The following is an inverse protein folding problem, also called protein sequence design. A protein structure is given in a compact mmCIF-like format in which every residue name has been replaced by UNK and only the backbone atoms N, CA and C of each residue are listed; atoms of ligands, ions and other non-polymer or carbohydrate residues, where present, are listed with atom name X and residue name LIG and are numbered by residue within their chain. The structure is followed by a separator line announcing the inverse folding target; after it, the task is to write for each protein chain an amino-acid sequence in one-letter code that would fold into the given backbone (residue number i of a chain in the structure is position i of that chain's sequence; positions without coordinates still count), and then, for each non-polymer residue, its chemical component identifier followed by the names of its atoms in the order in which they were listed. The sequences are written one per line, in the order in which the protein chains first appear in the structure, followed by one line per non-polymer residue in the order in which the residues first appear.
data_IF_142650754745
#
_entry.id   IF_142650754745
#
_cell.length_a   1.000
_cell.length_b   1.000
_cell.length_c   1.000
_cell.angle_alpha   90.00
_cell.angle_beta   90.00
_cell.angle_gamma   90.00
#
_symmetry.space_group_name_H-M   'P 1'
#
loop_
_entity.id
_entity.type
_entity.pdbx_description
1 polymer ?
#
# COMPACT_ATOMS: atom_id res chain seq x y z
N UNK A 1 -5.12 -34.38 12.61
CA UNK A 1 -4.05 -33.27 11.93
C UNK A 1 -4.60 -32.41 12.07
N UNK A 2 -3.45 -31.42 13.70
CA UNK A 2 -3.65 -30.33 14.21
C UNK A 2 -3.64 -29.52 13.26
N UNK A 3 -4.44 -28.57 12.30
CA UNK A 3 -4.10 -27.08 11.73
C UNK A 3 -3.05 -26.27 13.06
N UNK A 4 -2.02 -25.65 13.42
CA UNK A 4 -1.56 -25.13 13.88
C UNK A 4 -0.95 -24.33 12.84
N UNK A 5 -1.90 -23.33 12.72
CA UNK A 5 -1.66 -21.88 12.40
C UNK A 5 -0.18 -21.56 13.20
N UNK A 6 0.89 -22.15 11.95
CA UNK A 6 2.46 -21.34 12.39
C UNK A 6 2.20 -19.89 13.19
N UNK A 7 2.17 -19.76 14.41
CA UNK A 7 1.76 -18.67 15.65
C UNK A 7 2.90 -17.65 14.97
N UNK A 8 2.30 -16.44 13.66
CA UNK A 8 2.53 -15.56 13.13
C UNK A 8 2.99 -14.58 14.06
N UNK A 9 4.64 -14.33 13.99
CA UNK A 9 5.23 -12.95 14.76
C UNK A 9 4.47 -12.08 15.19
N UNK A 10 4.39 -10.99 16.16
CA UNK A 10 3.74 -9.71 16.62
C UNK A 10 3.95 -8.91 15.62
N UNK A 11 4.96 -8.80 14.71
CA UNK A 11 6.16 -7.78 14.06
C UNK A 11 5.10 -8.21 12.72
N UNK A 12 4.66 -9.55 11.94
CA UNK A 12 4.37 -10.12 11.01
C UNK A 12 2.66 -9.71 11.18
N UNK A 13 2.40 -9.83 11.87
CA UNK A 13 0.62 -9.49 12.31
C UNK A 13 0.44 -8.07 11.64
N UNK A 14 1.25 -7.51 13.15
CA UNK A 14 1.43 -5.75 12.90
C UNK A 14 1.11 -5.43 11.42
N UNK A 15 2.97 -5.97 10.38
CA UNK A 15 2.65 -5.75 9.18
C UNK A 15 1.57 -5.85 8.15
N UNK A 16 0.90 -7.03 8.10
CA UNK A 16 0.06 -7.53 7.47
C UNK A 16 -1.35 -6.80 8.37
N UNK A 17 -1.42 -6.51 9.46
CA UNK A 17 -2.33 -5.34 9.83
C UNK A 17 -2.78 -4.13 8.77
N UNK A 18 -2.01 -3.48 8.77
CA UNK A 18 -1.04 -2.32 8.08
C UNK A 18 -1.56 -2.20 6.39
N UNK A 19 -0.96 -3.82 6.06
CA UNK A 19 -1.23 -3.56 4.42
C UNK A 19 -2.69 -4.00 4.32
N UNK A 20 -3.33 -4.47 5.10
CA UNK A 20 -4.91 -4.57 5.17
C UNK A 20 -5.77 -3.21 4.98
N UNK A 21 -5.18 -2.27 5.86
CA UNK A 21 -5.59 -1.22 6.37
C UNK A 21 -5.69 0.11 5.12
N UNK A 22 -4.30 -0.33 4.55
CA UNK A 22 -3.93 0.54 3.38
C UNK A 22 -4.50 0.17 2.22
N UNK A 23 -4.92 -1.57 1.70
CA UNK A 23 -5.64 -2.13 0.95
C UNK A 23 -7.50 -1.28 1.03
N UNK A 24 -7.96 -1.61 2.44
CA UNK A 24 -9.75 -1.41 2.81
C UNK A 24 -9.45 0.26 2.24
N UNK A 25 -8.62 1.20 2.30
CA UNK A 25 -8.98 2.62 2.48
C UNK A 25 -9.05 2.87 0.80
N UNK A 26 -7.44 2.28 -0.07
CA UNK A 26 -7.75 1.95 -1.55
C UNK A 26 -8.85 1.71 -2.28
N UNK A 27 -9.58 1.16 -1.45
CA UNK A 27 -10.75 -0.01 -2.40
C UNK A 27 -12.03 1.15 -2.11
N UNK A 28 -11.88 1.62 -0.61
CA UNK A 28 -13.41 2.43 -0.55
C UNK A 28 -13.02 3.96 -1.13
N UNK A 29 -11.48 3.94 -1.36
CA UNK A 29 -11.55 5.67 -2.35
C UNK A 29 -11.54 5.27 -3.73
N UNK A 30 -11.44 4.16 -4.28
CA UNK A 30 -11.66 3.73 -5.77
C UNK A 30 -13.27 3.38 -6.06
N UNK A 31 -13.69 2.96 -4.71
CA UNK A 31 -15.52 3.31 -4.69
C UNK A 31 -15.96 4.55 -4.53
N UNK A 32 -15.62 5.36 -4.14
CA UNK A 32 -16.18 6.86 -3.93
C UNK A 32 -15.72 7.58 -5.26
N UNK A 33 -14.54 7.15 -5.63
CA UNK A 33 -13.58 7.70 -6.89
C UNK A 33 -14.77 7.58 -8.20
N UNK A 34 -15.23 6.23 -8.27
CA UNK A 34 -16.04 5.38 -9.44
C UNK A 34 -17.28 6.25 -9.42
N UNK A 35 -18.14 6.43 -8.33
CA UNK A 35 -19.31 7.16 -8.29
C UNK A 35 -19.30 8.36 -8.38
N UNK A 36 -18.42 9.31 -8.65
CA UNK A 36 -17.68 10.76 -8.96
C UNK A 36 -17.08 10.37 -9.88
N UNK A 37 -17.23 10.23 -11.57
CA UNK A 37 -16.15 9.89 -12.28
C UNK A 37 -15.96 11.41 -13.02
N UNK A 38 -16.60 12.58 -12.70
CA UNK A 38 -16.05 13.28 -13.01
C UNK A 38 -15.29 14.46 -11.93
N UNK A 39 -14.33 14.95 -12.32
CA UNK A 39 -13.27 15.99 -11.42
C UNK A 39 -14.14 17.18 -11.63
N UNK A 40 -14.82 18.04 -11.56
CA UNK A 40 -15.20 19.02 -12.00
C UNK A 40 -16.10 19.46 -10.81
N UNK A 41 -16.93 18.63 -10.15
CA UNK A 41 -17.61 18.95 -8.67
C UNK A 41 -16.28 19.01 -7.38
N UNK A 42 -16.69 20.06 -6.80
CA UNK A 42 -15.42 20.36 -5.88
C UNK A 42 -15.84 19.83 -4.67
N UNK A 43 -16.81 18.91 -3.91
CA UNK A 43 -16.94 17.97 -3.19
C UNK A 43 -16.37 16.70 -3.08
N UNK A 44 -16.74 16.40 -4.18
CA UNK A 44 -16.25 14.92 -4.47
C UNK A 44 -14.62 14.53 -4.68
N UNK A 45 -14.43 15.56 -5.42
CA UNK A 45 -12.76 15.73 -5.61
C UNK A 45 -12.19 16.38 -4.62
N UNK A 46 -12.65 16.93 -3.49
CA UNK A 46 -11.74 17.18 -2.20
C UNK A 46 -12.03 15.83 -1.71
N UNK A 47 -12.86 14.79 -1.37
CA UNK A 47 -12.89 13.82 -0.91
C UNK A 47 -12.15 12.81 -1.59
N UNK A 48 -11.80 12.87 -3.10
CA UNK A 48 -10.81 11.96 -3.48
C UNK A 48 -9.13 12.32 -3.28
N UNK A 49 -9.09 14.08 -2.83
CA UNK A 49 -7.73 14.42 -2.76
C UNK A 49 -7.48 13.54 -0.86
N UNK A 50 -8.73 13.70 -0.37
CA UNK A 50 -8.46 13.27 1.44
C UNK A 50 -8.23 11.86 1.36
N UNK A 51 -8.36 11.00 0.63
CA UNK A 51 -8.20 9.35 -0.11
C UNK A 51 -7.16 9.23 -0.02
N UNK A 52 -6.41 10.42 -0.92
CA UNK A 52 -4.72 9.81 -1.36
C UNK A 52 -4.03 10.21 -0.48
N UNK A 53 -4.59 11.39 0.42
CA UNK A 53 -3.31 11.84 1.56
C UNK A 53 -3.54 10.75 2.84
N UNK A 54 -4.72 10.05 2.85
CA UNK A 54 -4.26 9.06 3.75
C UNK A 54 -3.72 7.98 3.57
N UNK A 55 -3.74 7.65 2.08
CA UNK A 55 -2.94 6.60 1.65
C UNK A 55 -1.57 6.55 1.84
N UNK A 56 -0.92 8.22 1.51
CA UNK A 56 0.42 8.12 1.92
C UNK A 56 0.58 8.00 3.37
N UNK A 57 -0.14 8.45 3.81
CA UNK A 57 0.57 8.34 5.43
C UNK A 57 0.19 6.60 5.98
N UNK A 58 -0.30 5.95 4.89
CA UNK A 58 -0.82 4.46 5.37
C UNK A 58 0.52 3.81 4.27
N UNK A 59 1.04 3.83 3.25
CA UNK A 59 2.04 3.49 2.39
C UNK A 59 3.35 3.48 3.68
N UNK A 60 3.82 4.98 3.81
CA UNK A 60 4.68 4.61 4.94
C UNK A 60 4.70 3.78 6.26
N UNK A 61 3.25 3.92 6.74
CA UNK A 61 3.07 2.82 7.99
C UNK A 61 3.41 1.40 7.49
N UNK A 62 3.22 1.01 5.87
CA UNK A 62 2.97 -0.24 5.44
C UNK A 62 4.91 -0.44 5.30
N UNK A 63 5.33 0.63 4.89
CA UNK A 63 7.45 0.54 4.72
C UNK A 63 7.63 0.08 6.06
N UNK A 64 7.06 0.95 6.89
CA UNK A 64 7.79 1.05 8.37
C UNK A 64 7.83 -0.04 8.88
N UNK A 65 6.30 -0.36 8.87
CA UNK A 65 6.21 -2.01 9.52
C UNK A 65 7.05 -3.03 8.84
N UNK A 66 7.05 -3.04 7.91
CA UNK A 66 7.71 -4.30 6.77
C UNK A 66 9.19 -4.43 7.26
N UNK A 67 9.86 -3.31 7.01
CA UNK A 67 10.94 -3.06 8.03
C UNK A 67 11.46 -3.66 9.27
N UNK A 68 10.59 -3.15 10.06
CA UNK A 68 10.41 -3.48 11.52
C UNK A 68 10.14 -5.25 11.66
N UNK A 69 9.36 -5.94 10.59
CA UNK A 69 9.20 -7.35 10.69
C UNK A 69 10.40 -8.23 10.17
N UNK A 70 11.13 -7.57 9.54
CA UNK A 70 12.33 -7.82 8.84
C UNK A 70 13.53 -8.02 9.79
N UNK A 71 13.60 -6.89 10.24
CA UNK A 71 14.96 -6.96 11.31
C UNK A 71 14.59 -7.94 12.47
N UNK A 72 13.02 -7.71 12.94
CA UNK A 72 13.12 -8.55 14.12
C UNK A 72 12.50 -9.95 13.96
N UNK A 73 12.06 -9.97 12.89
CA UNK A 73 11.95 -11.46 12.62
C UNK A 73 12.24 -12.11 11.34
N UNK A 74 13.39 -11.83 10.71
CA UNK A 74 14.08 -12.05 9.40
C UNK A 74 13.93 -14.15 8.81
N UNK A 75 13.24 -14.78 10.03
CA UNK A 75 12.80 -16.07 9.48
C UNK A 75 11.72 -16.49 9.89
N UNK A 76 10.59 -15.54 9.48
CA UNK A 76 9.23 -15.26 8.96
C UNK A 76 8.50 -15.88 7.94
N UNK A 77 7.71 -16.44 7.82
CA UNK A 77 7.27 -17.20 6.98
C UNK A 77 7.27 -16.04 5.07
N UNK A 78 6.79 -15.10 5.65
CA UNK A 78 6.73 -14.02 4.43
C UNK A 78 8.46 -13.54 4.15
N UNK A 79 8.84 -13.31 4.84
CA UNK A 79 10.49 -13.07 4.42
C UNK A 79 11.38 -13.86 4.05
N UNK A 80 10.62 -15.63 4.77
CA UNK A 80 11.25 -16.49 4.26
C UNK A 80 11.34 -16.93 2.72
N UNK A 81 10.11 -16.82 2.03
CA UNK A 81 9.07 -16.96 0.84
C UNK A 81 9.64 -15.96 -0.10
N UNK A 82 9.87 -15.05 -0.04
CA UNK A 82 10.78 -13.82 -1.24
C UNK A 82 12.09 -13.27 -0.11
N UNK A 83 12.63 -14.37 -0.16
CA UNK A 83 14.28 -13.59 0.67
C UNK A 83 14.84 -12.63 0.09
N UNK A 84 14.72 -12.83 -1.25
CA UNK A 84 15.62 -11.63 -2.38
C UNK A 84 14.94 -10.39 -2.50
N UNK A 85 13.96 -10.24 -2.11
CA UNK A 85 12.57 -9.06 -2.37
C UNK A 85 12.59 -8.03 -1.07
N UNK A 86 13.56 -8.99 0.42
CA UNK A 86 13.76 -8.50 1.68
C UNK A 86 15.08 -7.89 1.44
N UNK A 87 16.20 -8.67 1.05
CA UNK A 87 17.20 -8.75 1.27
C UNK A 87 17.90 -8.03 0.07
N UNK A 88 18.70 -7.41 -0.05
CA UNK A 88 19.61 -7.13 -1.45
C UNK A 88 20.82 -7.42 -1.34
N UNK A 89 21.97 -8.80 -1.63
CA UNK A 89 23.06 -9.53 -1.06
C UNK A 89 24.08 -8.93 -1.73
N UNK A 90 23.88 -7.84 -2.69
CA UNK A 90 24.90 -6.69 -3.44
C UNK A 90 25.47 -5.54 -2.67
N UNK A 91 24.52 -4.82 -1.84
CA UNK A 91 24.93 -3.06 -1.67
C UNK A 91 23.51 -2.89 -0.49
N UNK A 92 24.05 -2.01 0.36
CA UNK A 92 23.81 -1.65 1.29
C UNK A 92 22.76 -0.64 1.01
N UNK A 93 21.34 -0.49 1.75
CA UNK A 93 20.38 0.12 2.11
C UNK A 93 19.18 0.79 1.75
N UNK A 94 18.82 -0.23 0.53
CA UNK A 94 17.57 -0.53 -0.07
C UNK A 94 16.98 -1.81 -0.31
N UNK A 95 16.02 -2.11 0.19
CA UNK A 95 15.56 -3.27 -0.21
C UNK A 95 14.27 -2.97 -1.77
N UNK A 96 14.17 -4.45 -2.54
CA UNK A 96 13.22 -3.75 -3.48
C UNK A 96 11.98 -3.82 -2.97
N UNK A 97 11.40 -4.50 -1.67
CA UNK A 97 10.18 -3.71 -0.54
C UNK A 97 10.35 -2.40 -0.92
N UNK A 98 11.23 -1.65 0.02
CA UNK A 98 11.32 0.11 -0.16
C UNK A 98 11.34 0.76 -1.11
N UNK A 99 11.74 0.47 -2.29
CA UNK A 99 11.72 0.91 -3.50
C UNK A 99 9.96 1.03 -3.94
N UNK A 100 9.71 -0.46 -4.02
CA UNK A 100 8.08 -0.35 -4.03
C UNK A 100 7.33 0.20 -3.59
N UNK A 101 7.72 0.70 -2.23
CA UNK A 101 6.73 1.65 -1.30
C UNK A 101 7.10 2.57 -1.89
N UNK A 102 7.97 3.70 -2.44
CA UNK A 102 8.76 4.76 -2.45
C UNK A 102 7.90 5.08 -3.59
N UNK A 103 8.01 4.01 -4.89
CA UNK A 103 6.87 3.98 -6.03
C UNK A 103 5.95 4.82 -5.78
N UNK A 104 5.17 3.28 -5.02
CA UNK A 104 4.00 4.15 -4.73
C UNK A 104 3.47 5.40 -3.96
N UNK A 105 4.31 5.49 -3.18
CA UNK A 105 4.53 7.08 -2.75
C UNK A 105 4.44 8.08 -3.45
N UNK A 106 5.64 8.08 -4.18
CA UNK A 106 5.52 8.84 -5.37
C UNK A 106 4.42 9.20 -6.53
N UNK A 107 3.66 7.96 -6.51
CA UNK A 107 2.37 8.13 -7.45
C UNK A 107 1.21 8.75 -6.81
N UNK A 108 1.18 8.40 -5.84
CA UNK A 108 0.20 8.63 -4.61
C UNK A 108 0.46 10.30 -4.54
N UNK A 109 1.61 10.87 -4.42
CA UNK A 109 1.57 11.93 -4.50
C UNK A 109 1.64 13.04 -5.90
N UNK A 110 1.62 12.35 -6.88
CA UNK A 110 1.10 12.79 -8.14
C UNK A 110 0.28 12.73 -8.78
N UNK A 111 -0.64 11.87 -8.23
CA UNK A 111 -2.23 11.53 -8.47
C UNK A 111 -2.79 13.03 -7.54
N UNK A 112 -2.45 12.98 -6.28
CA UNK A 112 -2.81 14.02 -5.20
C UNK A 112 -2.40 15.16 -5.91
N UNK A 113 -1.28 15.85 -6.47
CA UNK A 113 -1.64 16.93 -6.98
C UNK A 113 -2.21 17.00 -8.24
N UNK A 114 -2.43 16.37 -8.90
CA UNK A 114 -3.66 16.01 -10.49
C UNK A 114 -4.92 16.31 -9.70
N UNK A 115 -5.05 15.51 -8.68
CA UNK A 115 -6.68 16.04 -8.48
C UNK A 115 -7.00 17.17 -7.59
N UNK A 116 -6.09 17.81 -7.21
CA UNK A 116 -5.85 19.54 -6.70
C UNK A 116 -6.42 20.13 -7.42
N UNK A 117 -5.70 20.06 -8.85
CA UNK A 117 -5.50 20.71 -9.69
C UNK A 117 -6.64 20.69 -10.99
N UNK A 118 -6.96 19.44 -10.44
CA UNK A 118 -8.51 19.04 -11.57
C UNK A 118 -7.68 18.42 -12.97
N UNK A 119 -6.51 17.71 -13.23
CA UNK A 119 -5.47 17.82 -14.38
C UNK A 119 -5.91 16.07 -14.63
N UNK A 120 -6.65 15.33 -13.41
CA UNK A 120 -7.02 14.04 -14.16
C UNK A 120 -8.39 13.60 -13.39
N UNK A 121 -8.95 12.55 -14.15
CA UNK A 121 -10.68 12.14 -14.02
C UNK A 121 -10.04 10.91 -13.00
N UNK A 122 -11.30 11.01 -12.25
CA UNK A 122 -11.32 10.23 -10.51
C UNK A 122 -11.11 9.04 -11.44
N UNK A 123 -11.76 8.24 -12.61
CA UNK A 123 -11.71 7.00 -13.31
C UNK A 123 -10.04 6.49 -13.46
N UNK A 124 -9.40 7.29 -13.71
CA UNK A 124 -7.77 7.23 -13.72
C UNK A 124 -6.99 7.07 -12.51
N UNK A 125 -7.87 7.66 -11.39
CA UNK A 125 -7.15 7.24 -9.80
C UNK A 125 -7.95 6.31 -9.59
N UNK A 126 -8.82 5.96 -9.28
CA UNK A 126 -9.63 4.49 -9.03
C UNK A 126 -9.15 3.49 -9.89
N UNK A 127 -8.71 3.06 -10.81
CA UNK A 127 -7.96 2.24 -11.77
C UNK A 127 -6.76 2.18 -10.91
N UNK A 128 -5.36 3.02 -10.63
CA UNK A 128 -4.70 3.20 -9.96
C UNK A 128 -4.74 2.69 -8.57
N UNK A 129 -5.69 2.75 -7.65
CA UNK A 129 -5.84 2.42 -6.37
C UNK A 129 -6.13 0.83 -6.18
N UNK A 130 -7.80 0.37 -7.38
CA UNK A 130 -7.23 -0.90 -7.29
C UNK A 130 -6.73 -1.68 -7.70
N UNK A 131 -5.67 -1.45 -8.80
CA UNK A 131 -4.28 -2.17 -8.86
C UNK A 131 -3.54 -2.21 -8.11
N UNK A 132 -3.07 -1.29 -7.31
CA UNK A 132 -2.58 -1.03 -6.18
C UNK A 132 -2.53 -2.28 -5.11
N UNK A 133 -4.08 -1.80 -4.54
CA UNK A 133 -4.62 -2.63 -3.63
C UNK A 133 -4.60 -4.19 -4.06
N UNK A 134 -5.14 -4.52 -5.14
CA UNK A 134 -4.60 -6.04 -5.68
C UNK A 134 -3.44 -6.68 -5.14
N UNK A 135 -2.13 -5.61 -5.80
CA UNK A 135 -1.06 -6.17 -5.98
C UNK A 135 -0.57 -6.60 -4.34
N UNK A 136 -1.04 -5.54 -3.39
CA UNK A 136 -0.82 -5.84 -2.06
C UNK A 136 -1.25 -7.04 -1.23
N UNK A 137 -2.73 -6.98 -1.63
CA UNK A 137 -3.20 -8.08 -1.43
C UNK A 137 -2.57 -9.61 -2.02
N UNK A 138 -1.91 -10.00 -3.25
CA UNK A 138 -1.86 -10.62 -3.27
C UNK A 138 -0.02 -11.12 -2.85
N UNK A 139 0.77 -10.21 -2.70
CA UNK A 139 1.95 -10.20 -2.77
C UNK A 139 2.13 -10.28 -0.86
N UNK A 140 1.06 -9.74 0.11
CA UNK A 140 1.35 -10.12 1.22
C UNK A 140 0.16 -11.08 1.90
N UNK A 141 -0.35 -11.63 1.16
CA UNK A 141 -1.76 -12.21 1.78
C UNK A 141 -2.73 -11.99 2.43
N UNK A 142 -3.17 -10.63 2.04
CA UNK A 142 -4.01 -9.99 3.37
C UNK A 142 -5.65 -9.53 2.81
#
# INVERSE_FOLDING_TARGET
MSNREQVRSPYQRTFQKECRAFVNRAEATADHTRKHPNNHELEPNSAVHKGLVSLLWRIARVKDTGLDMVAETPRCSLVLKQRSYWFIRALADQTEFEDECDDIEARLEGLMQKVERREIENLWVAGFLESTALHIKDQFHV
#
